data_IF_843313298485
#
_entry.id   IF_843313298485
#
_cell.length_a   1.000
_cell.length_b   1.000
_cell.length_c   1.000
_cell.angle_alpha   90.00
_cell.angle_beta   90.00
_cell.angle_gamma   90.00
#
_symmetry.space_group_name_H-M   'P 1'
#
loop_
_entity.id
_entity.type
_entity.pdbx_description
1 polymer ?
#
# COMPACT_ATOMS: atom_id res chain seq x y z
N UNK A 1 7.36 4.53 -29.55
CA UNK A 1 8.57 5.41 -29.14
C UNK A 1 8.43 6.13 -28.15
N UNK A 2 9.62 5.85 -27.27
CA UNK A 2 9.33 6.90 -26.21
C UNK A 2 9.19 8.50 -26.12
N UNK A 3 8.51 8.55 -25.83
CA UNK A 3 7.82 10.25 -25.85
C UNK A 3 9.06 10.96 -24.77
N UNK A 4 9.74 12.04 -24.90
CA UNK A 4 10.49 12.92 -24.08
C UNK A 4 9.66 14.31 -23.88
N UNK A 5 9.02 14.51 -22.64
CA UNK A 5 8.32 15.96 -22.71
C UNK A 5 8.93 16.76 -21.92
N UNK A 6 9.09 18.09 -22.52
CA UNK A 6 9.74 19.11 -21.44
C UNK A 6 8.21 19.00 -19.95
N UNK A 7 9.23 19.33 -18.54
CA UNK A 7 8.35 19.07 -17.79
C UNK A 7 8.95 20.22 -16.41
N UNK A 8 7.71 20.32 -15.73
CA UNK A 8 8.75 21.57 -14.39
C UNK A 8 7.94 20.14 -13.68
N UNK A 9 8.80 20.02 -12.46
CA UNK A 9 8.47 19.14 -11.31
C UNK A 9 7.40 20.25 -10.34
N UNK A 10 6.18 20.18 -9.97
CA UNK A 10 5.29 20.85 -9.35
C UNK A 10 5.62 20.34 -7.80
N UNK A 11 5.36 19.14 -7.18
CA UNK A 11 5.86 18.86 -6.02
C UNK A 11 6.37 17.12 -5.75
N UNK A 12 7.52 16.76 -5.34
CA UNK A 12 7.10 15.56 -4.71
C UNK A 12 6.49 14.68 -3.83
N UNK A 13 5.58 13.65 -4.27
CA UNK A 13 5.08 12.59 -3.59
C UNK A 13 5.63 11.77 -2.33
N UNK A 14 6.45 11.18 -3.14
CA UNK A 14 6.92 10.16 -2.12
C UNK A 14 8.40 9.82 -2.97
N UNK A 15 9.19 9.44 -2.60
CA UNK A 15 10.89 9.07 -2.72
C UNK A 15 10.96 8.48 -4.14
N UNK A 16 9.87 8.12 -4.88
CA UNK A 16 9.97 7.90 -5.98
C UNK A 16 8.70 8.17 -7.01
N UNK A 17 8.00 9.45 -6.89
CA UNK A 17 7.26 9.59 -7.29
C UNK A 17 7.11 10.79 -7.45
N UNK A 18 6.29 11.72 -7.95
CA UNK A 18 6.55 13.33 -8.41
C UNK A 18 5.21 13.53 -9.11
N UNK A 19 4.73 15.23 -8.85
CA UNK A 19 3.57 15.29 -9.88
C UNK A 19 4.60 16.14 -10.34
N UNK A 20 3.86 16.23 -12.49
CA UNK A 20 4.71 17.33 -12.61
C UNK A 20 3.70 17.87 -13.77
N UNK A 21 4.03 19.07 -14.36
CA UNK A 21 3.43 19.60 -15.17
C UNK A 21 4.04 20.07 -16.62
N UNK A 22 3.28 19.58 -17.70
CA UNK A 22 3.19 19.69 -19.14
C UNK A 22 3.46 21.33 -19.89
N UNK A 23 4.06 21.39 -20.55
CA UNK A 23 4.02 22.94 -21.16
C UNK A 23 2.22 23.38 -21.39
N UNK A 24 1.66 22.91 -21.50
CA UNK A 24 -0.16 22.90 -21.79
C UNK A 24 -0.52 23.55 -19.97
N UNK A 25 -0.20 22.69 -19.17
CA UNK A 25 -0.41 23.40 -18.08
C UNK A 25 -0.80 21.88 -17.48
N UNK A 26 -1.39 20.41 -18.05
CA UNK A 26 -1.82 19.90 -17.24
C UNK A 26 -0.89 19.18 -16.21
N UNK A 27 -1.54 18.88 -15.33
CA UNK A 27 -0.48 17.74 -14.15
C UNK A 27 -0.58 16.48 -14.10
N UNK A 28 0.37 15.87 -14.12
CA UNK A 28 0.83 14.46 -14.37
C UNK A 28 1.14 14.16 -13.11
N UNK A 29 0.64 12.81 -12.66
CA UNK A 29 1.55 12.11 -11.52
C UNK A 29 2.39 10.79 -12.20
N UNK A 30 3.24 11.11 -11.78
CA UNK A 30 4.73 10.36 -12.37
C UNK A 30 5.57 9.66 -10.74
N UNK A 31 5.34 7.92 -11.74
CA UNK A 31 6.02 6.96 -10.61
C UNK A 31 7.61 7.02 -11.74
N UNK A 32 8.66 6.99 -10.80
CA UNK A 32 9.59 6.98 -11.19
C UNK A 32 9.93 5.38 -11.73
N UNK A 33 10.84 5.29 -13.13
CA UNK A 33 10.92 3.96 -13.60
C UNK A 33 11.98 2.85 -13.15
N UNK A 34 11.74 1.76 -12.72
CA UNK A 34 12.61 1.08 -12.18
C UNK A 34 13.14 1.20 -11.33
N UNK A 35 12.66 1.72 -10.21
CA UNK A 35 12.85 2.13 -8.43
C UNK A 35 11.59 1.93 -7.70
N UNK A 36 12.14 1.49 -6.73
CA UNK A 36 11.43 1.92 -5.47
C UNK A 36 11.88 2.00 -4.27
N UNK A 37 11.64 3.08 -3.86
CA UNK A 37 11.83 4.23 -2.45
C UNK A 37 11.06 3.46 -0.96
N UNK A 38 11.59 3.89 -0.30
CA UNK A 38 11.01 3.22 1.11
C UNK A 38 10.09 4.38 1.54
N UNK A 39 8.62 3.10 1.76
CA UNK A 39 7.42 4.26 2.09
C UNK A 39 7.72 5.25 3.26
N UNK A 40 7.04 6.23 3.33
CA UNK A 40 7.13 7.21 4.40
C UNK A 40 7.23 7.01 5.84
N UNK A 41 6.46 5.55 6.22
CA UNK A 41 6.17 4.90 7.34
C UNK A 41 7.61 3.57 7.36
N UNK A 42 8.60 3.43 6.48
CA UNK A 42 9.30 3.27 6.53
C UNK A 42 10.51 3.87 7.37
N UNK A 43 11.72 2.92 7.41
CA UNK A 43 12.73 3.69 7.73
C UNK A 43 13.46 4.56 6.51
N UNK A 44 13.82 5.63 6.66
CA UNK A 44 14.63 6.10 5.53
C UNK A 44 13.24 7.16 4.46
N UNK A 45 12.32 6.46 5.01
CA UNK A 45 10.79 7.04 3.90
C UNK A 45 11.40 8.86 4.18
N UNK A 46 11.32 9.32 4.82
CA UNK A 46 11.47 10.69 4.96
C UNK A 46 12.59 11.02 4.55
N UNK A 47 13.88 10.60 4.44
CA UNK A 47 15.22 10.76 3.96
C UNK A 47 14.99 10.79 2.88
N UNK A 48 14.22 9.84 2.35
CA UNK A 48 14.02 9.44 0.38
C UNK A 48 13.55 10.68 -0.11
N UNK A 49 11.93 10.67 0.31
CA UNK A 49 11.56 12.22 0.07
C UNK A 49 12.14 13.54 0.01
N UNK A 50 13.05 13.44 0.99
CA UNK A 50 13.62 14.76 0.78
C UNK A 50 14.63 14.88 0.20
N UNK A 51 15.08 14.02 -0.17
CA UNK A 51 16.51 13.66 -0.85
C UNK A 51 16.06 13.68 -2.20
N UNK A 52 15.21 13.23 -2.88
CA UNK A 52 14.07 13.44 -4.09
C UNK A 52 13.92 14.98 -4.24
N UNK A 53 13.50 15.43 -3.11
CA UNK A 53 12.89 17.41 -3.25
C UNK A 53 14.42 17.63 -3.36
N UNK A 54 15.62 17.94 -2.67
CA UNK A 54 16.39 18.13 -2.64
C UNK A 54 17.19 18.53 -4.19
N UNK A 55 17.33 16.93 -5.22
CA UNK A 55 17.32 16.55 -6.04
C UNK A 55 16.74 17.57 -7.50
N UNK A 56 15.14 17.22 -7.22
CA UNK A 56 14.31 17.78 -8.33
C UNK A 56 14.37 19.67 -8.07
N UNK A 57 14.63 20.30 -7.08
CA UNK A 57 15.12 21.91 -6.44
C UNK A 57 16.27 22.17 -6.89
N UNK A 58 17.22 20.94 -7.11
CA UNK A 58 18.73 22.05 -7.59
C UNK A 58 18.82 21.97 -9.56
N UNK A 59 17.72 21.99 -10.06
CA UNK A 59 17.54 22.16 -11.28
C UNK A 59 15.76 22.70 -11.98
N UNK A 60 16.36 23.79 -12.79
CA UNK A 60 14.96 24.52 -12.76
C UNK A 60 14.13 23.56 -14.09
N UNK A 61 15.01 23.12 -14.90
CA UNK A 61 14.10 22.53 -16.16
C UNK A 61 14.70 20.93 -16.32
N UNK A 62 13.80 20.07 -16.57
CA UNK A 62 13.43 18.72 -16.20
C UNK A 62 12.94 18.05 -17.91
N UNK A 63 13.02 16.65 -18.14
CA UNK A 63 12.60 15.69 -19.21
C UNK A 63 11.88 14.77 -18.66
N UNK A 64 11.07 14.23 -19.11
CA UNK A 64 10.00 13.43 -18.97
C UNK A 64 10.38 12.38 -19.66
N UNK A 65 11.29 11.07 -20.02
CA UNK A 65 10.83 9.72 -20.93
C UNK A 65 9.69 9.03 -20.05
N UNK A 66 8.82 9.06 -20.78
CA UNK A 66 7.83 8.19 -20.20
C UNK A 66 7.93 7.06 -21.25
N UNK A 67 7.75 5.74 -20.39
CA UNK A 67 7.94 3.97 -21.01
C UNK A 67 6.53 3.82 -20.49
N UNK A 68 5.26 3.96 -19.79
CA UNK A 68 4.36 2.87 -19.90
C UNK A 68 3.17 4.24 -18.42
N UNK A 69 2.07 3.67 -18.76
CA UNK A 69 0.98 4.20 -17.81
C UNK A 69 0.89 3.02 -16.99
N UNK A 70 0.64 3.26 -15.31
CA UNK A 70 0.16 2.19 -14.69
C UNK A 70 -1.36 2.16 -14.26
N UNK A 71 -1.84 0.98 -13.96
CA UNK A 71 -2.99 0.81 -13.56
C UNK A 71 -3.46 1.84 -12.62
N UNK A 72 -3.06 2.58 -11.88
CA UNK A 72 -2.96 3.81 -11.50
C UNK A 72 -3.12 5.13 -12.08
N UNK A 73 -3.27 5.25 -13.40
CA UNK A 73 -3.14 6.20 -14.52
C UNK A 73 -1.72 6.82 -13.75
N UNK A 74 -1.25 6.34 -13.55
CA UNK A 74 0.43 7.44 -13.06
C UNK A 74 1.11 7.04 -14.30
N UNK A 75 1.74 7.99 -14.96
CA UNK A 75 2.94 8.33 -15.86
C UNK A 75 3.97 7.42 -15.09
N UNK A 76 4.53 6.45 -15.98
CA UNK A 76 6.00 6.04 -15.43
C UNK A 76 6.88 6.16 -16.27
N UNK A 77 7.96 6.57 -15.37
CA UNK A 77 9.38 6.99 -16.45
C UNK A 77 10.36 7.72 -15.81
N UNK A 78 11.27 7.76 -16.90
CA UNK A 78 12.65 8.35 -16.24
C UNK A 78 12.85 10.16 -16.47
N UNK A 79 12.99 10.54 -15.38
CA UNK A 79 12.71 11.99 -14.83
C UNK A 79 14.69 12.65 -14.75
N UNK A 80 15.06 13.23 -16.10
CA UNK A 80 16.34 13.76 -16.12
C UNK A 80 16.50 14.74 -16.69
N UNK A 81 18.10 15.81 -16.47
CA UNK A 81 17.66 17.39 -16.55
C UNK A 81 17.67 17.53 -18.55
N UNK A 82 17.23 18.65 -18.85
CA UNK A 82 17.48 19.38 -20.04
C UNK A 82 18.76 19.89 -20.35
N UNK A 83 18.76 18.90 -21.58
CA UNK A 83 20.47 19.04 -21.79
C UNK A 83 20.69 17.72 -21.28
N UNK A 84 21.03 16.71 -20.08
CA UNK A 84 21.72 15.90 -19.91
C UNK A 84 21.08 14.45 -20.26
N UNK A 85 21.57 13.84 -19.86
CA UNK A 85 21.50 11.94 -20.09
C UNK A 85 20.77 11.68 -19.09
N UNK A 86 20.02 10.24 -19.55
CA UNK A 86 19.26 9.48 -18.65
C UNK A 86 20.00 8.67 -17.34
N UNK A 87 21.83 9.01 -17.46
CA UNK A 87 22.58 8.80 -16.11
C UNK A 87 22.57 9.83 -15.21
N UNK A 88 22.39 10.78 -15.86
CA UNK A 88 22.35 11.62 -14.64
C UNK A 88 20.58 12.45 -13.90
N UNK A 89 19.87 11.26 -14.26
CA UNK A 89 18.52 11.67 -14.10
C UNK A 89 18.17 11.22 -11.85
N UNK A 90 17.19 12.15 -12.09
CA UNK A 90 16.88 11.64 -10.41
C UNK A 90 16.87 10.46 -9.69
N UNK A 91 16.51 9.35 -10.84
CA UNK A 91 16.23 7.66 -10.61
C UNK A 91 17.68 7.25 -10.24
N UNK A 92 18.74 7.57 -10.98
CA UNK A 92 20.07 7.11 -10.44
C UNK A 92 20.40 8.05 -9.19
N UNK A 93 20.40 9.23 -9.07
CA UNK A 93 20.04 10.20 -8.12
C UNK A 93 19.49 9.28 -6.67
N UNK A 94 19.04 8.74 -6.91
CA UNK A 94 17.79 8.05 -6.02
C UNK A 94 18.90 6.54 -5.80
N UNK A 95 19.12 6.20 -6.53
CA UNK A 95 19.80 4.97 -6.28
C UNK A 95 21.08 5.23 -5.66
N UNK A 96 22.08 5.77 -6.22
CA UNK A 96 23.25 6.09 -5.85
C UNK A 96 23.43 6.29 -4.18
N UNK A 97 22.18 7.31 -3.98
CA UNK A 97 22.00 8.18 -2.36
C UNK A 97 21.83 6.76 -1.37
N UNK A 98 21.78 5.69 -2.07
CA UNK A 98 21.05 4.51 -1.50
C UNK A 98 19.65 4.71 -0.49
N UNK A 99 18.60 6.01 -0.94
CA UNK A 99 17.68 6.07 -1.13
C UNK A 99 16.08 5.84 -1.60
N UNK A 100 16.86 4.75 -2.58
CA UNK A 100 15.62 4.14 -3.33
C UNK A 100 16.79 2.31 -3.89
N UNK A 101 15.90 1.50 -4.03
CA UNK A 101 16.34 0.23 -4.23
C UNK A 101 16.24 0.39 -5.66
N UNK A 102 17.13 -0.71 -6.87
CA UNK A 102 16.63 -0.97 -8.59
C UNK A 102 15.53 -2.18 -8.15
N UNK A 103 13.84 -2.12 -8.84
CA UNK A 103 13.38 -2.77 -8.92
C UNK A 103 13.60 -3.41 -9.87
N UNK A 104 14.23 -4.78 -9.83
CA UNK A 104 14.61 -5.69 -11.22
C UNK A 104 13.19 -5.96 -11.99
N UNK A 105 12.63 -6.51 -11.13
CA UNK A 105 11.57 -6.96 -11.92
C UNK A 105 10.04 -5.84 -12.38
N UNK A 106 10.75 -4.81 -12.20
CA UNK A 106 9.86 -3.59 -12.88
C UNK A 106 10.58 -3.11 -13.70
N UNK A 107 11.87 -3.17 -14.32
CA UNK A 107 12.42 -3.30 -15.24
C UNK A 107 13.89 -2.13 -14.83
N UNK A 108 14.35 -1.17 -16.10
CA UNK A 108 15.53 -0.35 -15.66
C UNK A 108 17.01 -1.05 -15.74
N UNK A 109 17.12 -2.14 -16.33
CA UNK A 109 18.21 -3.04 -16.56
C UNK A 109 18.97 -2.18 -17.70
N UNK A 110 18.47 -1.59 -18.49
CA UNK A 110 18.61 -0.46 -20.04
C UNK A 110 19.50 0.53 -19.23
N UNK A 111 18.60 0.84 -17.86
CA UNK A 111 19.11 2.58 -17.17
C UNK A 111 20.60 2.09 -16.88
N UNK A 112 21.01 0.75 -16.38
CA UNK A 112 22.56 0.60 -15.86
C UNK A 112 22.14 1.18 -14.49
N UNK A 113 21.57 0.65 -13.47
CA UNK A 113 21.70 1.06 -12.25
C UNK A 113 22.51 0.36 -11.19
N UNK A 114 23.88 -0.93 -11.85
CA UNK A 114 24.17 -1.75 -10.92
C UNK A 114 25.57 -0.45 -10.29
N UNK A 115 25.86 0.35 -10.94
CA UNK A 115 26.91 1.19 -10.48
C UNK A 115 26.05 1.95 -9.20
N UNK A 116 25.70 2.92 -9.71
CA UNK A 116 24.78 3.62 -8.43
C UNK A 116 24.26 2.77 -7.35
N UNK A 117 23.87 1.46 -7.31
CA UNK A 117 23.56 0.43 -6.11
C UNK A 117 25.22 0.05 -5.37
N UNK A 118 25.79 -0.34 -6.19
CA UNK A 118 26.96 -0.77 -5.99
C UNK A 118 27.99 0.36 -4.94
N UNK A 119 28.08 1.44 -5.99
CA UNK A 119 28.15 2.63 -4.71
C UNK A 119 27.43 2.73 -3.78
N UNK A 120 26.26 2.63 -3.57
CA UNK A 120 25.30 3.24 -2.23
C UNK A 120 25.35 1.93 -1.45
N UNK A 121 25.92 0.96 -2.19
CA UNK A 121 26.35 -0.54 -0.77
C UNK A 121 27.41 -0.45 -0.44
N UNK A 122 29.01 0.42 -1.19
CA UNK A 122 30.14 0.27 -0.60
C UNK A 122 29.79 1.38 0.19
N UNK A 123 29.24 2.52 0.23
CA UNK A 123 29.16 3.38 1.31
C UNK A 123 28.24 3.00 2.35
N UNK A 124 27.74 2.33 2.68
CA UNK A 124 26.29 2.19 3.46
C UNK A 124 25.63 3.09 3.45
N UNK A 125 25.37 3.76 2.61
CA UNK A 125 24.46 4.86 2.19
C UNK A 125 23.13 4.40 2.00
N UNK A 126 21.87 5.40 3.04
CA UNK A 126 20.69 5.14 3.27
C UNK A 126 20.31 3.65 3.99
N UNK A 127 19.79 3.24 3.01
CA UNK A 127 18.63 1.93 3.19
C UNK A 127 19.67 0.99 3.24
N UNK A 128 21.62 0.60 2.88
CA UNK A 128 22.36 -0.26 2.44
C UNK A 128 23.27 0.29 4.05
N UNK A 129 23.44 0.92 4.70
CA UNK A 129 24.14 1.23 6.43
C UNK A 129 23.02 1.11 7.13
N UNK A 130 21.95 1.09 7.19
CA UNK A 130 20.46 1.19 7.87
C UNK A 130 20.47 -0.74 8.63
N UNK A 131 20.67 -1.13 10.03
CA UNK A 131 20.10 -2.48 10.22
C UNK A 131 18.80 -2.50 10.09
N UNK A 132 18.52 -3.76 9.41
CA UNK A 132 16.96 -4.06 9.74
C UNK A 132 16.02 -3.13 8.27
N UNK A 133 16.49 -2.73 7.31
CA UNK A 133 16.03 -2.06 6.32
C UNK A 133 15.48 -3.26 5.00
N UNK A 134 14.23 -2.73 4.81
CA UNK A 134 13.46 -3.86 4.73
C UNK A 134 13.08 -3.21 2.93
N UNK A 135 13.40 -3.80 1.89
CA UNK A 135 12.59 -3.17 0.53
C UNK A 135 11.47 -3.10 0.72
N UNK A 136 10.47 -2.16 -0.14
CA UNK A 136 9.78 -1.41 0.21
C UNK A 136 8.40 -2.74 -0.22
N UNK A 137 8.61 -3.31 -1.51
CA UNK A 137 7.93 -4.66 -1.99
C UNK A 137 7.69 -4.98 -0.71
N UNK A 138 8.56 -5.54 -0.32
CA UNK A 138 8.24 -6.62 1.05
C UNK A 138 7.75 -6.09 2.01
N UNK A 139 7.70 -4.57 2.67
CA UNK A 139 6.99 -3.77 3.76
C UNK A 139 5.60 -4.10 3.01
N UNK A 140 5.11 -3.94 1.88
CA UNK A 140 4.11 -4.06 1.31
C UNK A 140 3.44 -5.10 1.46
N UNK A 141 4.32 -6.48 0.78
CA UNK A 141 3.23 -7.53 1.30
C UNK A 141 2.92 -8.15 3.09
N UNK A 142 3.83 -7.56 3.85
CA UNK A 142 3.49 -7.97 5.46
C UNK A 142 2.63 -6.84 5.78
N UNK A 143 2.77 -5.68 5.32
CA UNK A 143 1.01 -4.88 5.66
C UNK A 143 -0.22 -5.59 5.04
N UNK A 144 0.23 -5.74 4.57
CA UNK A 144 -1.22 -6.50 3.37
C UNK A 144 -1.41 -7.72 4.11
N UNK A 145 -0.44 -8.54 4.28
CA UNK A 145 -1.04 -10.20 5.07
C UNK A 145 -1.71 -9.90 6.08
N UNK A 146 -0.87 -8.41 7.14
CA UNK A 146 -1.24 -8.56 8.57
C UNK A 146 -2.69 -7.99 8.44
N UNK A 147 -2.89 -7.44 7.47
CA UNK A 147 -4.48 -6.65 7.44
C UNK A 147 -5.54 -7.73 6.98
N UNK A 148 -5.32 -8.45 6.22
CA UNK A 148 -6.02 -9.97 5.57
C UNK A 148 -6.35 -10.72 7.35
N UNK A 149 -5.20 -11.01 8.30
CA UNK A 149 -5.12 -11.22 9.64
C UNK A 149 -6.32 -11.03 10.14
N UNK A 150 -6.24 -9.30 10.14
CA UNK A 150 -7.25 -8.57 11.54
C UNK A 150 -8.32 -8.93 10.96
N UNK A 151 -8.50 -8.95 9.75
CA UNK A 151 -10.28 -8.96 8.81
C UNK A 151 -10.43 -10.40 9.45
N UNK A 152 -10.33 -11.49 8.50
CA UNK A 152 -10.03 -12.93 9.18
C UNK A 152 -10.49 -12.91 10.82
N UNK A 153 -9.81 -12.28 11.44
CA UNK A 153 -10.08 -12.30 13.16
C UNK A 153 -11.12 -11.78 13.77
N UNK A 154 -11.53 -10.23 12.88
CA UNK A 154 -12.43 -9.49 12.84
C UNK A 154 -13.95 -10.10 12.53
N UNK A 155 -14.04 -11.34 11.35
CA UNK A 155 -15.33 -11.64 10.98
C UNK A 155 -15.21 -12.65 11.66
N UNK A 156 -14.71 -13.66 12.59
CA UNK A 156 -14.18 -14.49 13.33
C UNK A 156 -14.86 -13.88 14.44
N UNK A 157 -14.48 -13.27 14.98
CA UNK A 157 -15.19 -12.45 16.24
C UNK A 157 -16.80 -11.99 16.28
N UNK A 158 -16.64 -11.51 15.08
CA UNK A 158 -18.32 -10.84 14.59
C UNK A 158 -19.15 -12.33 15.02
N UNK A 159 -18.76 -13.19 13.70
CA UNK A 159 -19.79 -14.82 13.73
C UNK A 159 -19.81 -15.31 15.32
N UNK A 160 -18.78 -15.37 15.81
CA UNK A 160 -19.14 -15.26 17.38
C UNK A 160 -20.24 -14.64 18.50
N UNK A 161 -19.89 -13.22 18.23
CA UNK A 161 -20.47 -12.78 18.86
C UNK A 161 -22.09 -12.33 18.44
N UNK A 162 -22.13 -12.33 16.90
CA UNK A 162 -23.93 -12.79 16.46
C UNK A 162 -24.06 -14.02 16.76
N UNK A 163 -23.54 -15.03 16.48
CA UNK A 163 -23.78 -16.86 16.36
C UNK A 163 -23.92 -16.63 18.52
N UNK A 164 -23.57 -16.09 19.23
CA UNK A 164 -23.85 -16.39 20.88
C UNK A 164 -25.49 -15.47 20.73
N UNK A 165 -25.28 -14.20 19.96
CA UNK A 165 -26.81 -13.80 20.42
C UNK A 165 -27.81 -14.64 19.59
N UNK A 166 -27.73 -15.30 18.94
CA UNK A 166 -28.37 -15.90 18.25
C UNK A 166 -28.96 -17.42 19.38
N UNK A 167 -27.66 -18.33 20.00
CA UNK A 167 -27.92 -18.82 20.99
C UNK A 167 -28.12 -18.76 22.40
N UNK A 168 -28.70 -17.34 22.53
CA UNK A 168 -29.10 -16.84 24.00
C UNK A 168 -30.06 -16.51 23.65
N UNK A 169 -31.06 -15.82 22.84
CA UNK A 169 -31.89 -15.12 22.04
C UNK A 169 -33.26 -17.06 21.68
N UNK A 170 -32.32 -17.72 21.46
CA UNK A 170 -33.13 -18.76 21.08
C UNK A 170 -33.24 -20.17 22.10
N UNK A 171 -32.47 -19.72 23.23
CA UNK A 171 -32.62 -20.17 24.25
C UNK A 171 -33.44 -19.76 25.73
N UNK A 172 -33.89 -18.22 25.40
CA UNK A 172 -34.97 -17.37 26.12
C UNK A 172 -36.07 -17.81 25.46
N UNK A 173 -36.44 -18.09 24.38
CA UNK A 173 -37.59 -18.57 23.31
C UNK A 173 -37.96 -19.58 23.86
N UNK A 174 -37.03 -20.48 24.01
CA UNK A 174 -37.46 -22.24 24.57
C UNK A 174 -37.71 -22.27 25.94
N UNK A 175 -37.46 -21.40 26.83
CA UNK A 175 -37.67 -21.44 28.47
C UNK A 175 -38.67 -20.56 28.60
N UNK A 176 -39.30 -19.79 28.07
CA UNK A 176 -40.65 -19.22 27.89
C UNK A 176 -41.68 -20.40 27.23
N UNK A 177 -41.45 -20.57 26.27
CA UNK A 177 -42.01 -21.95 25.56
C UNK A 177 -42.68 -22.72 27.00
N UNK A 178 -41.36 -23.37 27.22
CA UNK A 178 -41.63 -24.20 28.61
C UNK A 178 -42.28 -24.09 29.44
N UNK A 179 -42.33 -22.80 29.82
CA UNK A 179 -42.83 -21.92 31.24
C UNK A 179 -44.19 -22.36 31.15
N UNK A 180 -44.67 -21.46 29.75
CA UNK A 180 -46.17 -21.49 29.48
C UNK A 180 -46.51 -22.66 29.19
N UNK A 181 -45.80 -24.13 29.25
CA UNK A 181 -46.83 -25.33 29.31
C UNK A 181 -47.32 -25.73 30.58
N UNK A 182 -46.30 -25.57 31.45
CA UNK A 182 -46.32 -26.13 32.46
C UNK A 182 -47.74 -25.58 33.57
N UNK A 183 -48.42 -24.38 33.18
CA UNK A 183 -49.27 -24.04 33.75
C UNK A 183 -50.92 -24.39 33.49
N UNK A 184 -50.90 -25.11 32.69
CA UNK A 184 -52.24 -25.44 31.59
C UNK A 184 -52.89 -26.67 32.34
N UNK A 185 -52.02 -27.73 33.01
CA UNK A 185 -52.76 -29.19 33.84
C UNK A 185 -53.45 -28.95 35.05
N UNK A 186 -54.70 -28.23 35.49
CA UNK A 186 -55.82 -28.48 36.66
C UNK A 186 -56.91 -28.03 35.67
N UNK A 187 -57.93 -28.86 35.62
CA UNK A 187 -59.50 -29.34 36.02
C UNK A 187 -59.83 -30.98 35.54
N UNK A 188 -59.73 -31.37 36.64
CA UNK A 188 -60.35 -32.72 36.74
C UNK A 188 -61.66 -32.52 37.03
N UNK A 189 -62.37 -33.11 35.70
CA UNK A 189 -64.17 -33.04 36.19
C UNK A 189 -64.57 -34.28 36.13
N UNK A 190 -64.85 -34.41 37.66
CA UNK A 190 -65.80 -35.78 37.93
C UNK A 190 -67.56 -35.39 37.75
N UNK A 191 -67.82 -36.43 36.89
CA UNK A 191 -69.80 -36.96 37.02
C UNK A 191 -69.73 -38.14 36.13
N UNK A 192 -69.71 -39.37 37.66
CA UNK A 192 -71.17 -39.99 38.21
C UNK A 192 -72.00 -40.17 36.69
N UNK A 193 -71.91 -41.57 37.10
CA UNK A 193 -73.65 -42.34 36.82
C UNK A 193 -74.81 -42.12 35.45
N UNK A 194 -75.42 -42.99 35.18
CA UNK A 194 -75.92 -44.51 35.60
C UNK A 194 -76.19 -45.32 34.62
N UNK A 195 -76.08 -46.40 34.33
CA UNK A 195 -77.67 -47.74 34.72
C UNK A 195 -78.53 -47.92 33.17
N UNK A 196 -78.37 -49.07 32.90
CA UNK A 196 -78.75 -50.21 33.03
C UNK A 196 -78.30 -51.08 32.31
#
# INVERSE_FOLDING_TARGET
MADDYAVHVVRVIDGDSVRVQLPDGDEYSVRMYGIDAPEKDQRAGRDSHDYLRCVVRSRREWRLRVVDVDRYQRLVGVLYPEGGSVRDSANHAMVESGLAYWYREYGGAELGFDDSERYARRERAGVWGQQGSVKPWDHRRAKRAEQRQRREAAESLWVILIGGVFKLVGAVLVAMLKASASSSGGRRRRRRRRGW
#
